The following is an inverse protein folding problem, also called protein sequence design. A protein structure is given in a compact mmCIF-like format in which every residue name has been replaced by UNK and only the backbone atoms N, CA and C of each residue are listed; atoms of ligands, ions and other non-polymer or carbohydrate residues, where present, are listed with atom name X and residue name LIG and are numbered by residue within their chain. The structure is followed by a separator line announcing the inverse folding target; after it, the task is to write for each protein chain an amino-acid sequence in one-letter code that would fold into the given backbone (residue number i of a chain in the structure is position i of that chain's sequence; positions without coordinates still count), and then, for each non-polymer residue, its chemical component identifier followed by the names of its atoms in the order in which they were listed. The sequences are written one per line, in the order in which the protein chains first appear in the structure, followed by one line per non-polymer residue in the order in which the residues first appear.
data_IF_301429610055
#
_entry.id   IF_301429610055
#
_cell.length_a   1.000
_cell.length_b   1.000
_cell.length_c   1.000
_cell.angle_alpha   90.00
_cell.angle_beta   90.00
_cell.angle_gamma   90.00
#
_symmetry.space_group_name_H-M   'P 1'
#
loop_
_entity.id
_entity.type
_entity.pdbx_description
1 polymer ?
#
# COMPACT_ATOMS: atom_id res chain seq x y z
N UNK A 1 4.97 4.39 -20.01
CA UNK A 1 5.50 3.87 -18.60
C UNK A 1 5.49 5.07 -17.57
N UNK A 2 6.07 6.52 -17.89
CA UNK A 2 6.35 7.77 -16.66
C UNK A 2 4.65 7.89 -16.49
N UNK A 3 3.97 8.25 -17.11
CA UNK A 3 2.42 8.56 -17.26
C UNK A 3 1.62 7.35 -16.75
N UNK A 4 1.90 6.19 -16.34
CA UNK A 4 1.13 5.28 -16.05
C UNK A 4 1.88 4.89 -14.91
N UNK A 5 3.07 5.23 -14.06
CA UNK A 5 3.41 5.05 -12.80
C UNK A 5 2.86 6.79 -11.94
N UNK A 6 2.44 7.61 -12.83
CA UNK A 6 1.76 8.76 -11.71
C UNK A 6 0.68 8.51 -11.75
N UNK A 7 -0.40 7.85 -12.52
CA UNK A 7 -1.58 7.57 -12.59
C UNK A 7 -1.61 6.30 -11.79
N UNK A 8 -0.72 5.45 -11.67
CA UNK A 8 -0.91 4.69 -10.43
C UNK A 8 -0.43 5.04 -8.95
N UNK A 9 0.46 5.77 -8.94
CA UNK A 9 0.46 7.08 -7.72
C UNK A 9 -0.76 7.43 -7.24
N UNK A 10 -1.62 8.10 -8.06
CA UNK A 10 -2.65 9.15 -7.71
C UNK A 10 -3.88 7.87 -7.64
N UNK A 11 -3.80 6.66 -7.69
CA UNK A 11 -4.77 5.30 -7.24
C UNK A 11 -4.48 5.01 -6.34
N UNK A 12 -3.01 5.15 -5.34
CA UNK A 12 -2.50 4.43 -4.73
C UNK A 12 -2.97 5.60 -3.30
N UNK A 13 -2.87 6.82 -3.72
CA UNK A 13 -3.69 7.88 -2.94
C UNK A 13 -5.28 7.70 -2.02
N UNK A 14 -6.02 7.23 -3.48
CA UNK A 14 -7.14 7.00 -3.11
C UNK A 14 -6.90 5.75 -2.29
N UNK A 15 -6.30 4.53 -2.73
CA UNK A 15 -6.29 3.42 -1.94
C UNK A 15 -6.19 3.02 -0.80
N UNK A 16 -5.21 4.21 -0.26
CA UNK A 16 -4.45 4.11 1.27
C UNK A 16 -5.38 5.12 1.92
N UNK A 17 -5.99 6.21 1.28
CA UNK A 17 -6.92 6.85 2.31
C UNK A 17 -7.77 5.76 2.14
N UNK A 18 -8.52 5.25 1.34
CA UNK A 18 -9.88 3.94 1.57
C UNK A 18 -9.41 3.43 2.82
N UNK A 19 -8.19 2.52 2.37
CA UNK A 19 -7.37 1.23 3.51
C UNK A 19 -7.71 2.21 5.03
N UNK A 20 -6.38 2.84 4.84
CA UNK A 20 -6.13 3.35 6.41
C UNK A 20 -7.28 4.20 7.04
N UNK A 21 -8.72 4.62 6.68
CA UNK A 21 -9.96 5.14 7.00
C UNK A 21 -10.58 3.72 7.45
N UNK A 22 -11.06 2.82 6.40
CA UNK A 22 -11.41 2.01 6.58
C UNK A 22 -11.06 1.06 8.18
N UNK A 23 -9.71 0.43 8.08
CA UNK A 23 -8.75 -0.35 8.80
C UNK A 23 -8.93 1.23 10.48
N UNK A 24 -9.40 2.46 10.59
CA UNK A 24 -9.51 3.48 11.78
C UNK A 24 -10.91 2.87 12.23
N UNK A 25 -12.09 3.36 11.53
CA UNK A 25 -13.54 3.62 11.53
C UNK A 25 -14.56 1.82 11.44
N UNK A 26 -13.59 1.64 10.63
CA UNK A 26 -14.95 0.23 10.57
C UNK A 26 -13.66 -1.16 10.57
N UNK A 27 -12.45 -1.62 10.90
CA UNK A 27 -11.44 -2.68 11.04
C UNK A 27 -12.69 -3.92 10.64
N UNK A 28 -13.93 -4.17 11.15
CA UNK A 28 -14.17 -5.68 10.96
C UNK A 28 -14.76 -5.80 9.27
N UNK A 29 -15.09 -5.21 9.20
CA UNK A 29 -16.36 -4.84 7.41
C UNK A 29 -14.95 -4.59 6.39
N UNK A 30 -13.84 -3.84 6.80
CA UNK A 30 -12.09 -3.98 6.38
C UNK A 30 -11.92 -5.59 6.01
N UNK A 31 -11.64 -5.97 7.59
CA UNK A 31 -10.86 -6.80 7.35
C UNK A 31 -11.83 -8.51 6.53
N UNK A 32 -13.45 -8.42 6.96
CA UNK A 32 -14.09 -9.44 6.16
C UNK A 32 -13.95 -9.21 4.90
N UNK A 33 -13.85 -7.90 4.17
CA UNK A 33 -13.43 -7.77 2.88
C UNK A 33 -12.40 -7.98 2.26
N UNK A 34 -11.42 -7.71 3.33
CA UNK A 34 -9.94 -8.38 2.54
C UNK A 34 -9.77 -9.87 3.12
N UNK A 35 -10.98 -10.66 3.34
CA UNK A 35 -11.11 -11.86 3.00
C UNK A 35 -10.56 -12.61 4.51
N UNK A 36 -10.61 -12.22 5.69
CA UNK A 36 -10.52 -12.26 6.82
C UNK A 36 -12.06 -13.27 7.58
N UNK A 37 -11.89 -14.13 8.16
CA UNK A 37 -13.08 -14.79 9.08
C UNK A 37 -13.31 -13.62 9.97
N UNK A 38 -14.31 -13.57 10.86
CA UNK A 38 -14.46 -13.37 12.12
C UNK A 38 -13.01 -12.84 12.82
N UNK A 39 -12.94 -11.73 12.51
CA UNK A 39 -11.37 -10.93 13.77
C UNK A 39 -11.64 -11.66 14.84
N UNK A 40 -10.37 -11.45 15.47
CA UNK A 40 -10.57 -11.70 17.30
C UNK A 40 -10.71 -10.04 17.31
N UNK A 41 -11.11 -9.54 18.97
CA UNK A 41 -10.77 -8.26 19.18
C UNK A 41 -9.68 -7.86 18.96
N UNK A 42 -8.50 -8.38 19.38
CA UNK A 42 -7.09 -8.01 19.69
C UNK A 42 -6.72 -7.26 17.65
N UNK A 43 -6.98 -8.88 16.97
CA UNK A 43 -6.64 -8.71 15.19
C UNK A 43 -7.21 -6.99 14.69
N UNK A 44 -8.86 -6.74 15.56
CA UNK A 44 -9.16 -5.65 15.30
C UNK A 44 -8.54 -4.37 15.81
N UNK A 45 -7.98 -4.22 16.79
CA UNK A 45 -6.95 -3.56 17.70
C UNK A 45 -5.90 -3.06 16.88
N UNK A 46 -5.00 -4.52 16.53
CA UNK A 46 -3.74 -4.41 15.79
C UNK A 46 -3.98 -3.80 14.67
N UNK A 47 -5.08 -3.83 13.47
CA UNK A 47 -5.56 -3.91 12.60
C UNK A 47 -6.02 -1.98 12.34
N UNK A 48 -6.40 -1.61 13.18
CA UNK A 48 -6.77 -0.11 13.68
C UNK A 48 -5.47 0.70 13.75
N UNK A 49 -4.57 0.43 14.56
CA UNK A 49 -2.99 0.62 14.47
C UNK A 49 -2.41 0.71 13.14
N UNK A 50 -2.62 -0.14 12.14
CA UNK A 50 -1.82 0.40 10.67
C UNK A 50 -2.66 1.11 10.34
N UNK A 51 -4.17 1.69 10.31
CA UNK A 51 -4.43 2.95 10.02
C UNK A 51 -4.09 3.78 9.33
N UNK A 52 -3.61 4.70 10.69
CA UNK A 52 -2.66 5.90 10.21
C UNK A 52 -1.32 5.57 9.42
N UNK A 53 -0.93 4.21 9.42
CA UNK A 53 0.67 3.90 8.45
C UNK A 53 -0.60 4.26 6.92
N UNK A 54 -1.26 3.46 6.75
CA UNK A 54 -1.95 3.49 5.06
C UNK A 54 -2.23 5.36 4.93
N UNK A 55 -2.57 5.75 5.72
CA UNK A 55 -3.03 7.28 5.89
C UNK A 55 -1.70 8.23 5.51
N UNK A 56 -0.40 8.22 6.38
CA UNK A 56 0.56 8.47 6.21
C UNK A 56 1.66 7.69 4.64
N UNK A 57 1.18 7.33 4.22
CA UNK A 57 1.38 6.68 2.69
C UNK A 57 1.08 7.30 1.43
N UNK A 58 -0.96 7.26 1.94
CA UNK A 58 -1.57 8.41 1.13
C UNK A 58 -0.95 9.80 1.20
N UNK A 59 -0.88 10.72 2.59
CA UNK A 59 0.34 11.50 2.43
C UNK A 59 1.35 11.78 1.54
N UNK A 60 2.27 10.57 1.80
CA UNK A 60 3.60 10.81 1.05
C UNK A 60 3.40 10.30 -0.77
N UNK A 61 2.48 9.77 -1.09
CA UNK A 61 1.67 9.89 -2.45
C UNK A 61 1.25 10.88 -2.86
N UNK A 62 0.43 11.41 -2.43
CA UNK A 62 0.34 12.83 -2.37
C UNK A 62 1.14 13.72 -2.68
N UNK A 63 2.15 14.05 -1.62
CA UNK A 63 3.45 14.96 -1.78
C UNK A 63 4.02 14.60 -2.59
N UNK A 64 4.34 13.29 -3.19
CA UNK A 64 5.17 12.76 -4.48
C UNK A 64 4.16 13.34 -5.77
N UNK A 65 2.52 13.31 -5.80
CA UNK A 65 1.84 13.50 -6.97
C UNK A 65 2.39 15.33 -7.28
N UNK A 66 2.07 16.07 -6.65
CA UNK A 66 2.35 17.74 -5.86
C UNK A 66 3.97 18.04 -5.99
N UNK A 67 4.98 17.48 -5.48
CA UNK A 67 6.24 17.87 -5.95
C UNK A 67 6.79 17.68 -7.34
N UNK A 68 6.35 15.98 -7.14
CA UNK A 68 7.13 15.32 -8.79
C UNK A 68 8.60 15.37 -8.41
N UNK A 69 9.28 15.72 -7.29
CA UNK A 69 10.88 15.31 -7.46
C UNK A 69 11.48 14.00 -7.47
N UNK A 70 12.83 13.81 -7.74
CA UNK A 70 13.46 12.71 -7.95
C UNK A 70 13.19 12.39 -6.12
N UNK A 71 13.60 13.23 -5.23
CA UNK A 71 13.70 12.73 -3.87
C UNK A 71 12.01 12.10 -3.17
N UNK A 72 10.90 12.22 -3.74
CA UNK A 72 9.81 11.96 -3.88
C UNK A 72 9.85 10.79 -4.24
N UNK A 73 9.66 10.30 -5.42
CA UNK A 73 9.94 9.49 -5.93
C UNK A 73 10.85 8.16 -5.17
N UNK A 74 11.84 8.23 -4.84
CA UNK A 74 12.94 7.59 -4.14
C UNK A 74 12.22 7.22 -2.84
N UNK A 75 11.27 8.18 -2.29
CA UNK A 75 10.95 7.82 -0.65
C UNK A 75 9.76 7.01 -0.78
N UNK A 76 9.30 7.27 -2.17
CA UNK A 76 7.96 6.07 -2.24
C UNK A 76 8.36 4.41 -2.81
N UNK A 77 9.37 4.94 -3.90
CA UNK A 77 9.94 3.26 -3.94
C UNK A 77 10.50 2.97 -2.80
N UNK A 78 11.00 3.02 -1.45
CA UNK A 78 11.29 2.33 -0.02
C UNK A 78 10.05 2.31 0.32
N UNK A 79 9.07 2.99 0.83
CA UNK A 79 7.66 2.80 0.90
C UNK A 79 7.19 1.72 0.78
N UNK A 80 7.28 1.94 -0.84
CA UNK A 80 6.58 0.40 -1.18
C UNK A 80 7.46 -0.89 -1.36
N UNK A 81 8.72 -0.61 -1.50
CA UNK A 81 9.75 -1.27 -0.89
C UNK A 81 9.76 -2.47 0.62
N UNK A 82 9.44 -1.76 1.37
CA UNK A 82 8.81 -1.94 2.47
C UNK A 82 7.57 -2.65 2.71
N UNK A 83 6.87 -2.55 1.98
CA UNK A 83 5.26 -2.84 1.82
C UNK A 83 5.45 -4.41 1.23
N UNK A 84 6.40 -4.45 0.37
CA UNK A 84 6.56 -5.90 0.25
C UNK A 84 7.02 -7.07 0.75
N UNK A 85 7.72 -6.79 2.06
CA UNK A 85 8.07 -7.14 3.13
C UNK A 85 7.24 -7.81 3.81
N UNK A 86 6.36 -6.79 4.25
CA UNK A 86 4.87 -6.93 4.95
C UNK A 86 4.71 -7.98 4.70
N UNK A 87 3.66 -8.10 3.22
CA UNK A 87 3.12 -8.76 2.29
C UNK A 87 3.39 -10.17 2.25
N UNK A 88 5.21 -10.43 2.21
CA UNK A 88 5.65 -11.82 2.25
C UNK A 88 5.11 -11.90 3.17
N UNK A 89 5.64 -11.57 4.72
CA UNK A 89 5.24 -12.08 5.95
C UNK A 89 3.03 -12.53 6.32
N UNK A 90 2.45 -11.29 5.91
CA UNK A 90 1.20 -11.93 6.06
C UNK A 90 0.69 -13.05 5.13
N UNK A 91 1.41 -13.21 3.49
CA UNK A 91 0.90 -13.95 2.98
C UNK A 91 1.66 -15.67 3.33
N UNK A 92 2.33 -15.51 3.93
CA UNK A 92 2.94 -16.39 5.01
C UNK A 92 1.53 -17.01 6.04
N UNK A 93 0.78 -16.36 6.87
CA UNK A 93 -0.35 -16.02 7.90
C UNK A 93 -0.92 -17.79 7.62
N UNK A 94 -1.50 -18.12 7.90
CA UNK A 94 -2.49 -19.13 8.21
C UNK A 94 -4.18 -18.26 8.40
N UNK A 95 -4.05 -17.27 8.94
CA UNK A 95 -5.38 -16.60 9.37
C UNK A 95 -6.32 -15.93 7.57
N UNK A 96 -5.84 -16.25 6.80
CA UNK A 96 -5.90 -16.38 5.39
C UNK A 96 -6.39 -17.44 5.31
N UNK A 97 -7.72 -18.13 5.13
CA UNK A 97 -8.89 -19.13 5.21
C UNK A 97 -9.58 -18.80 3.72
N UNK A 98 -10.23 -17.71 3.63
CA UNK A 98 -11.12 -17.73 2.15
C UNK A 98 -9.97 -18.19 0.89
N UNK A 99 -10.73 -18.96 0.11
CA UNK A 99 -9.94 -19.05 -1.20
C UNK A 99 -9.86 -18.22 -1.76
N UNK A 100 -8.73 -17.59 -2.58
CA UNK A 100 -8.14 -16.61 -2.96
C UNK A 100 -7.26 -15.35 -2.13
N UNK A 101 -7.83 -15.51 -1.08
CA UNK A 101 -7.01 -14.46 -0.17
C UNK A 101 -5.62 -14.35 -0.31
N UNK A 102 -4.93 -15.10 -0.24
CA UNK A 102 -3.69 -15.52 0.19
C UNK A 102 -2.82 -15.42 -1.21
N UNK A 103 -3.51 -15.38 -2.92
CA UNK A 103 -3.01 -15.01 -3.80
C UNK A 103 -3.51 -13.41 -3.49
N UNK A 104 -4.09 -13.22 -3.16
CA UNK A 104 -4.35 -11.61 -3.62
C UNK A 104 -3.33 -10.92 -2.50
N UNK A 105 -3.06 -11.21 -1.47
CA UNK A 105 -1.66 -11.20 -0.46
C UNK A 105 -0.30 -11.57 -1.72
N UNK A 106 -0.35 -12.81 -2.17
CA UNK A 106 1.01 -12.44 -3.23
C UNK A 106 1.21 -11.43 -4.20
N UNK A 107 -0.52 -11.25 -4.76
CA UNK A 107 -0.71 -10.19 -5.92
C UNK A 107 -0.07 -8.51 -5.37
N UNK A 108 -0.27 -8.63 -4.06
CA UNK A 108 -0.52 -7.09 -3.59
C UNK A 108 1.10 -7.41 -2.82
N UNK A 109 2.17 -8.00 -3.24
CA UNK A 109 3.09 -8.02 -2.82
C UNK A 109 4.33 -7.91 -4.09
N UNK A 110 3.68 -8.54 -5.19
CA UNK A 110 4.12 -8.40 -6.58
C UNK A 110 3.64 -6.53 -7.12
N UNK A 111 2.99 -6.60 -7.14
CA UNK A 111 2.29 -5.32 -7.15
C UNK A 111 3.34 -3.89 -6.20
N UNK A 112 3.84 -4.21 -5.07
CA UNK A 112 4.15 -3.63 -4.42
C UNK A 112 6.00 -3.42 -4.79
N UNK A 113 6.36 -4.27 -5.14
CA UNK A 113 7.79 -4.70 -5.61
C UNK A 113 7.67 -4.13 -7.27
N UNK A 114 6.53 -4.41 -8.00
CA UNK A 114 6.70 -3.36 -9.44
C UNK A 114 6.23 -1.85 -9.17
N UNK A 115 5.78 -1.64 -7.93
CA UNK A 115 5.84 0.19 -7.79
C UNK A 115 7.19 0.60 -6.97
N UNK A 116 8.19 -0.24 -5.99
CA UNK A 116 9.50 -0.34 -5.83
C UNK A 116 10.07 0.52 -6.96
N UNK A 117 10.34 -0.82 -7.85
CA UNK A 117 11.19 -0.33 -9.26
C UNK A 117 10.63 0.89 -10.05
N UNK A 118 9.63 0.72 -10.30
CA UNK A 118 9.03 1.98 -10.99
C UNK A 118 9.08 3.39 -10.49
N UNK A 119 8.69 3.12 -8.82
CA UNK A 119 9.60 4.89 -8.38
C UNK A 119 10.68 4.68 -8.17
N UNK A 120 11.58 4.03 -8.19
CA UNK A 120 13.17 4.18 -8.22
C UNK A 120 13.45 4.46 -9.79
N UNK A 121 12.96 4.15 -11.06
CA UNK A 121 13.04 4.75 -11.99
C UNK A 121 12.86 5.84 -12.03
N UNK A 122 11.51 6.25 -11.79
CA UNK A 122 11.33 7.94 -11.78
C UNK A 122 12.04 8.84 -10.91
N UNK A 123 12.65 8.01 -9.98
CA UNK A 123 13.88 8.83 -9.08
C UNK A 123 15.02 9.06 -9.59
N UNK A 124 15.42 8.40 -10.46
CA UNK A 124 16.61 8.29 -11.53
C UNK A 124 16.49 9.32 -12.61
N UNK A 125 15.35 9.12 -13.42
CA UNK A 125 15.51 9.15 -14.66
C UNK A 125 14.10 10.82 -14.61
N UNK A 126 13.24 10.86 -13.85
CA UNK A 126 11.70 11.96 -14.53
C UNK A 126 11.78 13.04 -13.52
N UNK A 127 12.86 13.14 -12.56
CA UNK A 127 12.62 14.26 -10.84
C UNK A 127 12.70 15.47 -11.30
N UNK A 128 12.73 15.97 -12.35
CA UNK A 128 12.96 17.58 -12.89
C UNK A 128 11.83 18.26 -13.92
N UNK A 129 10.39 17.54 -14.14
CA UNK A 129 9.61 17.80 -15.48
C UNK A 129 8.27 18.19 -14.58
N UNK A 130 7.79 19.54 -14.27
CA UNK A 130 6.98 19.93 -14.23
C UNK A 130 6.77 20.57 -15.88
#
# INVERSE_FOLDING_TARGET
MERELRDLNRNMIVFDLLLGSGALFAPHQTLAILGHDRPSEDAEHLFRRCGPIWLTFAAAHYMAHQRGSSRDWWALAWLRGTELLTDIVWARSDSFSRPGAKAGMWLAGAANLGMALGFAHLARNGGTAR
#
